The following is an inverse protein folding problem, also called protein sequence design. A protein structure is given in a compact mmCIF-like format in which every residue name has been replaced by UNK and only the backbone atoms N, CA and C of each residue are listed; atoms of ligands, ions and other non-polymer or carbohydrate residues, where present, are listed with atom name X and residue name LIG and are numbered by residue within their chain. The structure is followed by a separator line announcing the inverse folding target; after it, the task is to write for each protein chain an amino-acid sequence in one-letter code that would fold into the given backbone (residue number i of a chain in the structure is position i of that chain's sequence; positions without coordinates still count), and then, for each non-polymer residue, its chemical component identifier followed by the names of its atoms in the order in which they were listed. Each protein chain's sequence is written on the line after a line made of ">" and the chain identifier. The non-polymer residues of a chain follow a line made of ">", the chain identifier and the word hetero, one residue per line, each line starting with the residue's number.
data_IF_913318064190
#
_entry.id   IF_913318064190
#
_cell.length_a   1.000
_cell.length_b   1.000
_cell.length_c   1.000
_cell.angle_alpha   90.00
_cell.angle_beta   90.00
_cell.angle_gamma   90.00
#
_symmetry.space_group_name_H-M   'P 1'
#
loop_
_entity.id
_entity.type
_entity.pdbx_description
1 polymer ?
#
# COMPACT_ATOMS: atom_id res chain seq x y z
N UNK A 1 -7.43 18.59 6.80
CA UNK A 1 -7.42 17.48 6.07
C UNK A 1 -7.62 17.25 5.15
N UNK A 2 -7.59 16.91 4.91
CA UNK A 2 -7.42 16.30 3.24
C UNK A 2 -8.38 15.69 2.81
N UNK A 3 -9.36 16.81 2.97
CA UNK A 3 -10.77 16.38 1.96
C UNK A 3 -10.31 16.46 0.73
N UNK A 4 -9.20 17.06 0.18
CA UNK A 4 -8.92 16.56 -1.48
C UNK A 4 -8.46 15.65 -1.59
N UNK A 5 -7.88 14.82 -0.70
CA UNK A 5 -7.80 13.59 -1.15
C UNK A 5 -8.12 12.13 -0.95
N UNK A 6 -8.80 11.99 -2.35
CA UNK A 6 -10.11 11.07 -1.84
C UNK A 6 -9.47 9.80 -1.98
N UNK A 7 -9.36 9.38 -0.69
CA UNK A 7 -8.80 7.23 -0.65
C UNK A 7 -9.96 6.47 -1.04
N UNK A 8 -10.17 5.66 -1.90
CA UNK A 8 -10.91 4.61 -2.24
C UNK A 8 -10.00 3.16 -2.00
N UNK A 9 -11.13 2.68 -1.28
CA UNK A 9 -10.91 1.64 -0.91
C UNK A 9 -10.81 0.42 -1.80
N UNK A 10 -9.74 -0.02 -2.38
CA UNK A 10 -9.03 -1.25 -3.33
C UNK A 10 -9.55 -2.54 -2.96
N UNK A 11 -10.30 -3.15 -3.59
CA UNK A 11 -10.38 -5.04 -3.51
C UNK A 11 -9.08 -5.68 -3.75
N UNK A 12 -8.49 -6.19 -3.24
CA UNK A 12 -7.12 -7.24 -3.50
C UNK A 12 -7.15 -7.94 -4.79
N UNK A 13 -8.06 -8.10 -5.66
CA UNK A 13 -8.02 -8.37 -6.91
C UNK A 13 -8.00 -7.39 -7.80
N UNK A 14 -8.29 -5.84 -7.41
CA UNK A 14 -8.05 -5.05 -8.22
C UNK A 14 -7.24 -3.44 -8.10
N UNK A 15 -6.35 -4.21 -7.67
CA UNK A 15 -5.37 -3.62 -7.34
C UNK A 15 -4.17 -3.40 -8.18
N UNK A 16 -3.63 -1.64 -8.90
CA UNK A 16 -2.54 -1.25 -10.10
C UNK A 16 -1.51 -0.84 -9.72
N UNK A 17 -1.06 0.10 -10.12
CA UNK A 17 0.23 0.39 -9.82
C UNK A 17 -0.42 1.87 -9.26
N UNK A 18 0.49 2.33 -8.40
CA UNK A 18 0.42 3.19 -7.48
C UNK A 18 -0.22 3.33 -7.21
N UNK A 19 -1.24 1.87 -6.04
CA UNK A 19 -2.08 1.42 -5.36
C UNK A 19 -1.21 2.00 -4.16
N UNK A 20 -1.59 2.06 -2.73
CA UNK A 20 -1.16 2.34 -1.45
C UNK A 20 -1.50 1.16 -0.90
N UNK A 21 -0.19 0.44 0.03
CA UNK A 21 -0.86 -0.92 0.54
C UNK A 21 -0.44 -0.48 1.89
N UNK A 22 -1.41 -0.98 3.01
CA UNK A 22 -1.36 -0.31 4.64
C UNK A 22 -1.27 -1.85 5.52
N UNK A 23 -0.19 -2.21 6.17
CA UNK A 23 0.26 -3.52 6.64
C UNK A 23 0.06 -2.99 8.16
N UNK A 24 0.10 -3.98 9.09
CA UNK A 24 0.51 -3.65 10.46
C UNK A 24 1.39 -5.15 11.02
N UNK A 25 2.69 -4.39 10.38
CA UNK A 25 4.02 -5.11 11.25
C UNK A 25 4.06 -4.83 13.05
N UNK A 26 4.18 -3.92 13.48
CA UNK A 26 4.29 -4.04 14.78
C UNK A 26 2.91 -3.95 15.50
N UNK A 27 1.74 -3.60 15.15
CA UNK A 27 0.50 -3.35 15.79
C UNK A 27 -0.45 -4.02 15.02
N UNK A 28 -1.47 -4.39 16.23
CA UNK A 28 -2.66 -4.91 15.50
C UNK A 28 -3.21 -4.34 14.74
N UNK A 29 -3.77 -2.98 15.49
CA UNK A 29 -5.03 -2.44 15.45
C UNK A 29 -4.72 -1.38 14.35
N UNK A 30 -3.72 -0.90 14.07
CA UNK A 30 -3.19 0.24 12.94
C UNK A 30 -2.27 0.01 11.94
N UNK A 31 -2.19 0.96 10.95
CA UNK A 31 -1.21 0.63 9.79
C UNK A 31 -0.44 1.53 10.07
N UNK A 32 0.92 0.90 10.58
CA UNK A 32 2.45 1.24 10.92
C UNK A 32 3.73 1.07 10.02
N UNK A 33 2.72 0.67 8.43
CA UNK A 33 3.91 0.49 7.47
C UNK A 33 3.22 0.43 6.22
N UNK A 34 3.92 0.85 4.92
CA UNK A 34 3.13 1.63 3.82
C UNK A 34 4.03 1.00 2.85
N UNK A 35 3.63 0.47 1.86
CA UNK A 35 4.19 0.27 0.17
C UNK A 35 3.49 1.02 -0.66
N UNK A 36 3.61 0.78 -1.95
CA UNK A 36 3.40 1.50 -2.89
C UNK A 36 3.40 0.00 -4.12
N UNK A 37 1.93 -0.78 -4.35
CA UNK A 37 2.40 -1.08 -5.59
C UNK A 37 2.50 -1.10 -7.14
N UNK A 38 3.48 -1.92 -7.94
CA UNK A 38 4.12 -1.57 -8.73
C UNK A 38 2.92 -2.61 -9.75
N UNK A 39 2.37 -3.52 -9.39
CA UNK A 39 1.98 -4.54 -10.43
C UNK A 39 2.56 -5.46 -10.24
N UNK A 40 1.59 -6.58 -11.12
CA UNK A 40 2.27 -8.20 -10.94
C UNK A 40 2.53 -8.83 -9.75
N UNK A 41 1.87 -8.04 -8.46
CA UNK A 41 1.94 -8.79 -7.62
C UNK A 41 2.92 -8.23 -6.60
N UNK A 42 3.97 -7.63 -7.18
CA UNK A 42 4.77 -6.70 -6.62
C UNK A 42 4.97 -5.44 -6.22
N UNK A 43 5.73 -4.65 -4.70
CA UNK A 43 5.10 -3.71 -4.39
C UNK A 43 6.79 -3.17 -3.53
N UNK A 44 6.59 -1.74 -3.71
CA UNK A 44 7.89 -1.07 -2.94
C UNK A 44 7.72 -0.64 -1.61
N UNK A 45 8.94 -0.82 -0.89
CA UNK A 45 8.72 -0.46 0.46
C UNK A 45 10.23 -0.23 1.23
N UNK A 46 9.89 0.57 1.82
CA UNK A 46 10.82 1.08 3.07
C UNK A 46 10.81 0.27 4.17
N UNK A 47 11.74 -0.35 5.00
CA UNK A 47 11.28 -1.07 6.11
C UNK A 47 11.69 -0.15 7.03
N UNK A 48 12.72 0.80 6.94
CA UNK A 48 12.40 1.46 8.02
C UNK A 48 13.35 2.81 7.78
N UNK A 49 13.44 3.44 8.35
CA UNK A 49 13.87 5.12 7.66
C UNK A 49 15.58 4.82 7.57
N UNK A 50 16.45 5.11 6.25
CA UNK A 50 17.89 4.98 6.41
C UNK A 50 17.88 3.73 5.63
N UNK A 51 16.89 2.62 5.34
CA UNK A 51 17.32 1.52 4.82
C UNK A 51 16.95 1.48 3.35
N UNK A 52 17.57 0.68 2.63
CA UNK A 52 17.08 0.66 1.36
C UNK A 52 15.63 0.22 0.86
N UNK A 53 15.26 0.57 -0.01
CA UNK A 53 13.83 0.78 -0.69
C UNK A 53 14.51 -0.76 -1.54
N UNK A 54 13.16 -1.54 -1.11
CA UNK A 54 12.93 -3.14 -1.89
C UNK A 54 11.69 -3.33 -2.30
N UNK A 55 11.84 -4.49 -2.85
CA UNK A 55 10.70 -4.76 -3.91
C UNK A 55 10.53 -6.11 -3.52
N UNK A 56 9.06 -6.07 -2.62
CA UNK A 56 8.74 -7.81 -2.22
C UNK A 56 7.09 -7.74 -3.03
N UNK A 57 6.81 -9.09 -2.59
CA UNK A 57 5.79 -9.41 -3.06
C UNK A 57 4.82 -10.05 -2.04
N UNK A 58 3.68 -9.50 -2.68
CA UNK A 58 2.40 -9.49 -2.07
C UNK A 58 1.89 -10.63 -1.41
N UNK A 59 2.51 -11.88 -2.61
CA UNK A 59 1.58 -13.30 -2.48
C UNK A 59 2.57 -13.83 -1.05
N UNK A 60 3.60 -13.61 -0.46
CA UNK A 60 4.33 -14.33 0.77
C UNK A 60 3.47 -14.09 1.70
N UNK A 61 3.74 -15.04 2.25
CA UNK A 61 2.40 -15.26 3.52
C UNK A 61 2.92 -13.85 4.47
N UNK A 62 4.39 -14.16 4.41
CA UNK A 62 4.52 -12.49 6.04
C UNK A 62 3.70 -11.21 5.24
N UNK A 63 3.72 -11.21 3.80
CA UNK A 63 2.65 -9.87 3.68
C UNK A 63 1.23 -10.28 3.73
N UNK A 64 0.67 -11.16 3.51
CA UNK A 64 -0.61 -11.54 3.67
C UNK A 64 -1.17 -11.52 4.99
N UNK A 65 -0.36 -12.25 5.84
CA UNK A 65 -0.75 -12.22 7.31
C UNK A 65 -0.53 -10.68 8.09
N UNK A 66 -0.02 -10.23 7.21
CA UNK A 66 0.61 -8.47 7.87
C UNK A 66 -0.66 -6.89 7.15
N UNK A 67 -1.02 -7.65 5.88
CA UNK A 67 -1.71 -6.65 5.19
C UNK A 67 -2.98 -6.44 5.87
N UNK A 68 -3.83 -4.75 5.71
CA UNK A 68 -4.96 -4.14 6.16
C UNK A 68 -5.68 -4.42 4.72
N UNK A 69 -5.47 -3.37 3.76
CA UNK A 69 -6.04 -2.90 2.90
C UNK A 69 -5.56 -2.35 1.90
N UNK A 70 -6.00 -1.46 0.79
CA UNK A 70 -5.67 -0.63 -0.45
C UNK A 70 -6.22 -0.05 -0.30
N UNK A 71 -5.73 1.24 -0.55
CA UNK A 71 -6.40 2.64 -1.10
C UNK A 71 -5.60 3.39 -2.25
N UNK A 72 -6.34 3.95 -3.30
CA UNK A 72 -6.17 4.31 -4.07
C UNK A 72 -6.41 6.02 -4.26
N UNK A 73 -5.56 7.06 -4.20
CA UNK A 73 -5.70 8.48 -3.98
C UNK A 73 -5.86 9.04 -5.60
N UNK A 74 -7.23 9.79 -5.14
CA UNK A 74 -7.54 10.33 -6.42
C UNK A 74 -7.24 12.03 -6.52
N UNK A 75 -6.43 12.70 -7.54
CA UNK A 75 -6.06 13.89 -7.43
C UNK A 75 -6.63 14.40 -8.67
N UNK A 76 -6.71 15.87 -9.09
CA UNK A 76 -6.66 16.35 -9.78
C UNK A 76 -6.65 15.97 -11.41
N UNK A 77 -5.22 15.54 -11.09
CA UNK A 77 -4.49 14.93 -12.17
C UNK A 77 -5.13 13.17 -12.98
N UNK A 78 -5.33 13.15 -11.64
CA UNK A 78 -5.80 11.26 -12.02
C UNK A 78 -7.19 11.52 -12.31
N UNK A 79 -8.19 12.48 -12.22
CA UNK A 79 -9.57 12.41 -12.38
C UNK A 79 -9.83 13.06 -13.79
N UNK A 80 -8.79 13.40 -13.97
CA UNK A 80 -9.06 14.19 -15.44
C UNK A 80 -8.54 13.57 -16.79
#
# INVERSE_FOLDING_TARGET
>A
MYHYHRATIVANNDLRRGDLLFFHIHSREIADHIGVYLGDGQFIESPRTGETIRVSRLAEPFWQDHFLGARRILTEETIL
#
